data_IF_332848381330
#
_entry.id   IF_332848381330
#
_cell.length_a   1.000
_cell.length_b   1.000
_cell.length_c   1.000
_cell.angle_alpha   90.00
_cell.angle_beta   90.00
_cell.angle_gamma   90.00
#
_symmetry.space_group_name_H-M   'P 1'
#
loop_
_entity.id
_entity.type
_entity.pdbx_description
1 polymer ?
#
# COMPACT_ATOMS: atom_id res chain seq x y z
N UNK A 1 0.84 11.65 3.56
CA UNK A 1 0.87 10.22 2.83
C UNK A 1 2.10 9.97 2.27
N UNK A 2 2.45 8.71 2.86
CA UNK A 2 4.18 8.52 2.21
C UNK A 2 4.22 6.89 2.27
N UNK A 3 4.47 6.41 1.37
CA UNK A 3 5.23 4.94 1.08
C UNK A 3 6.25 4.71 1.65
N UNK A 4 6.76 3.76 2.83
CA UNK A 4 7.98 3.56 3.85
C UNK A 4 8.45 2.12 3.43
N UNK A 5 9.20 1.53 2.71
CA UNK A 5 9.96 0.20 2.13
C UNK A 5 10.53 -0.19 3.45
N UNK A 6 10.25 -1.57 4.06
CA UNK A 6 10.75 -2.33 4.84
C UNK A 6 11.45 -3.29 4.62
N UNK A 7 11.34 -3.71 3.71
CA UNK A 7 12.42 -5.07 3.22
C UNK A 7 11.85 -4.83 1.71
N UNK A 8 12.68 -5.31 1.14
CA UNK A 8 13.06 -5.44 -0.70
C UNK A 8 13.56 -6.30 -1.24
N UNK A 9 13.77 -7.54 -0.61
CA UNK A 9 14.74 -8.65 -0.81
C UNK A 9 13.26 -9.25 -1.57
N UNK A 10 13.64 -10.61 -2.62
CA UNK A 10 12.90 -11.64 -3.13
C UNK A 10 13.36 -12.82 -2.37
N UNK A 11 12.25 -13.78 -1.85
CA UNK A 11 12.56 -15.25 -1.00
C UNK A 11 13.48 -15.41 0.07
N UNK A 12 14.79 -14.75 0.50
CA UNK A 12 15.56 -14.88 1.40
C UNK A 12 15.99 -13.26 1.65
N UNK A 13 16.04 -12.87 2.84
CA UNK A 13 16.96 -11.84 3.20
C UNK A 13 18.30 -11.55 2.82
N UNK A 14 19.08 -10.96 2.75
CA UNK A 14 20.00 -10.03 2.62
C UNK A 14 20.91 -9.53 3.35
N UNK A 15 22.41 -9.08 3.80
CA UNK A 15 22.82 -8.59 4.88
C UNK A 15 22.23 -6.69 4.56
N UNK A 16 21.83 -6.30 3.41
CA UNK A 16 21.53 -5.02 3.08
C UNK A 16 20.12 -5.22 2.86
N UNK A 17 19.15 -6.46 2.13
CA UNK A 17 17.43 -6.23 2.04
C UNK A 17 16.80 -7.04 3.20
N UNK A 18 15.91 -6.76 3.87
CA UNK A 18 14.84 -7.41 4.67
C UNK A 18 13.65 -8.01 3.34
N UNK A 19 12.51 -9.12 3.76
CA UNK A 19 12.05 -9.60 3.08
C UNK A 19 10.64 -8.95 2.60
N UNK A 20 10.08 -9.06 1.99
CA UNK A 20 8.80 -7.90 1.55
C UNK A 20 8.31 -7.77 2.45
N UNK A 21 8.17 -6.20 2.71
CA UNK A 21 6.88 -5.51 3.46
C UNK A 21 7.16 -3.78 3.26
N UNK A 22 5.85 -3.33 3.24
CA UNK A 22 5.43 -2.06 2.67
C UNK A 22 4.74 -1.53 3.52
N UNK A 23 4.63 -0.66 3.99
CA UNK A 23 3.75 0.62 4.77
C UNK A 23 3.60 1.84 3.78
N UNK A 24 2.22 2.16 3.87
CA UNK A 24 1.62 3.07 3.16
C UNK A 24 1.44 3.89 4.87
N UNK A 25 1.85 5.18 5.41
CA UNK A 25 1.34 5.98 6.28
C UNK A 25 0.30 7.06 5.95
N UNK A 26 -0.51 7.23 6.35
CA UNK A 26 -2.19 8.08 6.42
C UNK A 26 -2.70 8.56 7.48
N UNK A 27 -2.67 9.95 7.76
CA UNK A 27 -3.57 10.74 8.79
C UNK A 27 -3.39 9.47 10.25
N UNK A 28 -1.98 8.95 10.28
CA UNK A 28 -2.07 8.25 11.37
C UNK A 28 -2.41 6.83 11.51
N UNK A 29 -2.82 6.14 10.29
CA UNK A 29 -3.17 5.10 10.04
C UNK A 29 -2.11 4.54 9.11
N UNK A 30 -1.97 3.23 9.33
CA UNK A 30 -0.83 2.20 8.22
C UNK A 30 -1.72 0.93 7.68
N UNK A 31 -1.29 1.19 6.52
CA UNK A 31 -1.51 0.33 5.62
C UNK A 31 -0.79 -0.75 5.11
N UNK A 32 -0.36 -2.02 5.89
CA UNK A 32 1.18 -2.48 5.46
C UNK A 32 0.50 -3.57 4.26
N UNK A 33 1.21 -3.82 3.33
CA UNK A 33 1.45 -4.83 2.51
C UNK A 33 2.59 -6.04 2.66
N UNK A 34 2.13 -7.29 2.78
CA UNK A 34 3.31 -8.31 3.53
C UNK A 34 4.13 -7.63 4.46
N UNK A 35 4.87 -8.79 5.21
CA UNK A 35 4.98 -8.94 6.84
C UNK A 35 6.01 -10.50 6.60
N UNK A 36 7.08 -10.26 5.67
CA UNK A 36 8.21 -11.31 5.56
C UNK A 36 9.36 -11.02 7.32
N UNK A 37 9.67 -12.22 7.24
CA UNK A 37 10.51 -12.72 8.43
C UNK A 37 11.71 -11.30 8.67
N UNK A 38 11.33 -11.09 10.01
CA UNK A 38 12.06 -9.66 11.36
C UNK A 38 11.47 -8.61 10.20
N UNK A 39 10.57 -8.49 9.84
CA UNK A 39 9.35 -7.39 9.71
C UNK A 39 9.58 -6.11 10.45
N UNK A 40 9.25 -6.82 11.69
CA UNK A 40 9.57 -5.52 13.25
C UNK A 40 10.50 -4.86 13.17
N UNK A 41 12.05 -5.59 13.04
CA UNK A 41 13.14 -5.12 13.37
C UNK A 41 13.13 -3.63 12.26
N UNK A 42 12.60 -3.70 11.17
CA UNK A 42 12.55 -2.50 9.95
C UNK A 42 11.70 -1.57 10.29
N UNK A 43 10.45 -2.17 10.82
CA UNK A 43 9.38 -1.59 11.59
C UNK A 43 9.83 -0.71 12.78
N UNK A 44 10.43 -1.22 13.40
CA UNK A 44 11.08 -0.54 14.59
C UNK A 44 12.26 0.72 14.22
N UNK A 45 12.89 0.34 13.32
CA UNK A 45 13.90 1.65 12.60
C UNK A 45 12.73 2.49 12.11
N UNK A 46 12.02 2.66 11.31
CA UNK A 46 11.43 3.15 10.60
C UNK A 46 10.44 4.44 11.87
N UNK A 47 10.39 3.82 12.69
CA UNK A 47 9.39 5.23 13.42
C UNK A 47 8.19 5.43 13.75
N UNK A 48 7.43 4.44 12.66
CA UNK A 48 6.22 4.47 11.84
C UNK A 48 5.30 4.22 13.18
N UNK A 49 5.31 3.87 14.99
CA UNK A 49 4.81 3.94 15.78
C UNK A 49 3.84 2.43 16.06
N UNK A 50 3.98 2.03 17.17
CA UNK A 50 3.43 0.20 17.50
C UNK A 50 1.72 1.12 17.96
N UNK A 51 1.36 1.63 18.07
CA UNK A 51 0.39 1.88 18.85
C UNK A 51 -0.80 2.84 17.79
N UNK A 52 -0.95 2.78 16.18
CA UNK A 52 -1.65 3.47 15.31
C UNK A 52 -2.33 2.25 14.94
N UNK A 53 -3.71 2.69 14.36
CA UNK A 53 -4.38 2.38 13.41
C UNK A 53 -3.69 1.40 12.28
N UNK A 54 -3.81 -0.22 11.80
CA UNK A 54 -3.41 -0.79 11.29
C UNK A 54 -3.85 -1.97 10.76
N UNK A 55 -3.56 -1.96 9.38
CA UNK A 55 -4.39 -3.37 8.54
C UNK A 55 -3.35 -3.85 7.79
N UNK A 56 -3.17 -4.90 7.77
CA UNK A 56 -1.97 -5.38 6.64
C UNK A 56 -2.66 -6.55 5.72
N UNK A 57 -2.01 -6.54 5.05
CA UNK A 57 -2.54 -6.84 3.68
C UNK A 57 -1.80 -7.53 2.98
N UNK A 58 -1.48 -9.55 3.28
CA UNK A 58 -0.76 -10.25 2.60
C UNK A 58 -1.43 -10.61 1.39
N UNK A 59 -0.36 -10.71 0.27
CA UNK A 59 -0.12 -11.19 -1.17
C UNK A 59 -0.58 -12.30 -1.10
N UNK A 60 0.18 -13.23 -1.02
CA UNK A 60 0.22 -14.24 -0.42
C UNK A 60 0.81 -15.45 0.64
N UNK A 61 0.86 -16.79 0.68
CA UNK A 61 1.34 -17.50 1.89
C UNK A 61 2.52 -17.65 1.50
N UNK A 62 3.30 -17.57 0.57
CA UNK A 62 4.97 -18.12 0.77
C UNK A 62 5.75 -17.18 2.20
N UNK A 63 6.39 -17.91 2.83
CA UNK A 63 7.14 -17.45 3.98
C UNK A 63 7.96 -15.72 4.14
N UNK A 64 8.47 -15.57 3.08
CA UNK A 64 8.49 -14.46 2.78
C UNK A 64 8.01 -13.19 2.95
N UNK A 65 6.45 -13.51 2.92
CA UNK A 65 5.81 -12.52 2.41
C UNK A 65 4.82 -12.26 4.27
N UNK A 66 4.43 -13.38 4.70
CA UNK A 66 3.59 -13.56 6.18
C UNK A 66 4.29 -14.39 7.56
N UNK A 67 5.62 -14.51 7.62
CA UNK A 67 5.75 -15.53 8.60
C UNK A 67 6.37 -14.06 10.00
N UNK A 68 7.01 -13.09 9.17
CA UNK A 68 7.08 -11.84 10.12
C UNK A 68 5.63 -11.29 11.15
N UNK A 69 4.46 -11.59 10.27
CA UNK A 69 3.23 -10.74 11.10
C UNK A 69 3.67 -11.79 12.72
N UNK A 70 4.21 -13.18 12.47
CA UNK A 70 4.03 -13.70 14.11
C UNK A 70 5.13 -12.53 15.00
N UNK A 71 6.27 -12.45 14.43
CA UNK A 71 7.14 -11.19 15.35
C UNK A 71 6.70 -9.72 15.81
N UNK A 72 5.75 -9.43 14.64
CA UNK A 72 5.04 -8.36 14.76
C UNK A 72 4.21 -8.23 16.26
N UNK A 73 3.07 -9.22 16.15
CA UNK A 73 1.81 -9.58 17.17
C UNK A 73 2.54 -9.51 18.12
N UNK A 74 3.72 -10.27 18.32
CA UNK A 74 4.37 -10.00 19.69
C UNK A 74 4.77 -9.16 20.26
N UNK A 75 5.44 -8.31 19.10
CA UNK A 75 6.44 -7.58 19.51
C UNK A 75 5.18 -6.30 19.67
N UNK A 76 4.38 -5.84 19.21
CA UNK A 76 3.19 -5.26 19.21
C UNK A 76 2.24 -5.55 20.93
N UNK A 77 2.33 -6.86 21.00
CA UNK A 77 1.56 -6.99 22.72
C UNK A 77 2.95 -6.30 23.57
N UNK A 78 4.12 -6.53 23.58
CA UNK A 78 5.37 -6.01 24.35
C UNK A 78 4.94 -4.61 24.41
N UNK A 79 5.22 -3.80 23.79
CA UNK A 79 4.76 -2.37 23.11
C UNK A 79 3.17 -2.10 24.11
N UNK A 80 2.71 -2.75 24.31
CA UNK A 80 1.36 -2.17 25.31
C UNK A 80 0.55 -1.64 23.75
N UNK A 81 0.15 -2.58 22.60
CA UNK A 81 -0.73 -1.61 22.21
C UNK A 81 -2.12 -2.37 22.24
N UNK A 82 -2.60 -0.91 22.03
CA UNK A 82 -3.97 -1.33 22.20
C UNK A 82 -5.16 -1.09 21.04
N UNK A 83 -4.64 -0.32 19.94
CA UNK A 83 -5.77 -0.48 19.27
C UNK A 83 -5.60 -1.83 18.02
N UNK A 84 -6.96 -1.52 17.60
CA UNK A 84 -7.15 -3.01 16.90
C UNK A 84 -6.36 -3.28 15.81
N UNK A 85 -5.89 -4.21 15.45
CA UNK A 85 -5.28 -4.91 14.14
C UNK A 85 -6.03 -5.82 13.13
N UNK A 86 -6.37 -4.66 11.62
CA UNK A 86 -6.87 -5.89 11.08
C UNK A 86 -5.97 -6.70 9.83
N UNK A 87 -6.03 -8.03 9.58
CA UNK A 87 -5.49 -8.53 8.67
C UNK A 87 -6.23 -9.35 7.33
N UNK A 88 -5.60 -8.87 6.63
CA UNK A 88 -6.39 -9.04 5.48
C UNK A 88 -5.82 -10.47 4.29
N UNK A 89 -5.89 -11.65 3.69
CA UNK A 89 -5.07 -12.64 2.91
C UNK A 89 -6.05 -13.25 2.54
N UNK A 90 -5.07 -14.31 1.62
CA UNK A 90 -5.96 -15.21 1.28
C UNK A 90 -6.08 -16.54 1.82
N UNK A 91 -7.07 -17.36 1.26
CA UNK A 91 -7.90 -18.51 2.46
C UNK A 91 -6.23 -19.33 2.56
N UNK A 92 -6.10 -19.47 4.12
CA UNK A 92 -5.08 -20.26 5.21
C UNK A 92 -4.49 -19.22 5.88
N UNK A 93 -4.75 -17.80 6.05
CA UNK A 93 -4.19 -16.74 6.46
C UNK A 93 -4.78 -17.02 8.01
N UNK A 94 -5.76 -17.29 8.38
CA UNK A 94 -6.34 -17.46 9.47
C UNK A 94 -5.80 -18.85 10.34
N UNK A 95 -5.83 -19.82 9.59
CA UNK A 95 -5.50 -21.00 10.02
C UNK A 95 -3.82 -20.63 10.48
N UNK A 96 -3.12 -20.55 9.61
CA UNK A 96 -1.42 -19.77 9.62
C UNK A 96 -1.44 -19.22 11.09
N UNK A 97 -2.25 -18.11 11.19
CA UNK A 97 -1.95 -16.87 12.22
C UNK A 97 -2.39 -18.24 14.04
N UNK A 98 -3.90 -19.03 13.75
CA UNK A 98 -4.49 -19.35 15.03
C UNK A 98 -3.72 -20.72 15.10
N UNK A 99 -3.30 -21.49 14.31
CA UNK A 99 -1.56 -22.71 14.53
C UNK A 99 -0.50 -22.08 15.40
N UNK A 100 0.01 -20.86 14.74
CA UNK A 100 0.88 -20.75 15.41
C UNK A 100 0.80 -19.96 16.53
N UNK A 101 -0.01 -19.23 16.73
CA UNK A 101 -0.26 -18.78 18.34
C UNK A 101 -0.49 -19.95 19.10
N UNK A 102 -1.25 -20.50 18.94
CA UNK A 102 -1.55 -21.71 19.75
C UNK A 102 -0.50 -22.50 20.01
N UNK A 103 0.59 -23.19 18.76
CA UNK A 103 2.07 -23.55 19.21
C UNK A 103 2.66 -22.59 19.99
N UNK A 104 2.75 -21.58 19.71
CA UNK A 104 3.96 -20.63 20.43
C UNK A 104 2.91 -20.65 21.46
N UNK A 105 2.11 -20.79 22.12
CA UNK A 105 1.29 -20.32 23.17
C UNK A 105 1.58 -18.60 23.96
N UNK A 106 1.73 -17.85 22.98
CA UNK A 106 1.30 -16.60 23.48
C UNK A 106 0.35 -15.68 23.48
N UNK A 107 -0.39 -14.90 24.24
CA UNK A 107 -1.33 -13.95 24.29
C UNK A 107 -1.52 -12.50 23.62
N UNK A 108 -1.89 -12.09 23.06
CA UNK A 108 -2.34 -10.75 22.43
C UNK A 108 -3.24 -9.58 23.14
N UNK A 109 -2.40 -8.74 23.86
CA UNK A 109 -3.15 -7.52 25.11
C UNK A 109 -3.97 -6.68 24.10
N UNK A 110 -4.41 -7.23 22.53
CA UNK A 110 -4.93 -5.93 21.78
C UNK A 110 -6.11 -6.75 20.74
N UNK A 111 -7.15 -6.87 20.75
CA UNK A 111 -7.61 -7.00 19.45
C UNK A 111 -7.30 -7.09 18.07
N UNK A 112 -7.18 -8.44 17.06
CA UNK A 112 -6.57 -8.97 15.96
C UNK A 112 -7.73 -9.29 15.33
N UNK A 113 -8.30 -8.70 14.49
CA UNK A 113 -8.91 -9.51 13.17
C UNK A 113 -8.96 -9.52 11.87
N UNK A 114 -8.83 -11.24 11.52
CA UNK A 114 -8.37 -11.70 10.50
C UNK A 114 -9.77 -12.03 9.68
N UNK A 115 -9.20 -11.07 8.18
CA UNK A 115 -10.27 -11.85 7.13
C UNK A 115 -9.56 -11.93 5.68
N UNK A 116 -10.78 -13.02 5.35
CA UNK A 116 -10.21 -13.60 4.05
C UNK A 116 -10.51 -13.25 3.07
N UNK A 117 -9.56 -12.47 2.19
CA UNK A 117 -10.00 -12.03 0.67
C UNK A 117 -11.50 -13.33 -0.10
N UNK A 118 -12.60 -12.56 -0.39
CA UNK A 118 -13.17 -13.35 -1.07
C UNK A 118 -13.98 -12.82 -2.63
N UNK A 119 -14.01 -11.04 -2.12
CA UNK A 119 -14.32 -10.30 -3.32
C UNK A 119 -13.25 -9.38 -3.72
N UNK A 120 -13.62 -8.84 -5.00
CA UNK A 120 -12.40 -7.68 -5.37
C UNK A 120 -12.31 -6.69 -4.58
N UNK A 121 -13.40 -5.60 -3.67
CA UNK A 121 -13.16 -4.96 -2.39
C UNK A 121 -13.05 -5.33 -1.38
N UNK A 122 -12.49 -5.41 -0.86
CA UNK A 122 -11.76 -6.05 0.26
C UNK A 122 -12.04 -4.99 1.47
N UNK A 123 -11.88 -3.50 1.37
CA UNK A 123 -12.01 -2.78 2.11
C UNK A 123 -12.72 -1.05 2.27
N UNK A 124 -13.86 -0.56 2.13
CA UNK A 124 -14.38 0.72 2.02
C UNK A 124 -14.60 1.72 3.40
N UNK A 125 -14.06 2.70 3.34
CA UNK A 125 -14.82 3.83 4.03
C UNK A 125 -15.33 5.25 3.41
N UNK A 126 -15.45 6.38 4.07
CA UNK A 126 -15.50 7.60 3.31
C UNK A 126 -14.34 8.13 3.01
N UNK A 127 -13.11 7.58 3.23
CA UNK A 127 -11.78 8.04 2.58
C UNK A 127 -11.30 7.33 2.29
N UNK A 128 -11.48 6.05 1.63
CA UNK A 128 -10.67 5.11 1.01
C UNK A 128 -11.00 4.19 0.78
N UNK A 129 -10.68 3.18 -0.35
CA UNK A 129 -10.92 2.26 -0.78
C UNK A 129 -9.73 0.85 -0.84
N UNK A 130 -9.96 -0.32 -0.77
CA UNK A 130 -8.72 -1.25 -0.73
C UNK A 130 -9.63 -2.39 -1.78
N UNK A 131 -9.10 -2.31 -2.90
CA UNK A 131 -9.54 -3.86 -3.91
C UNK A 131 -8.38 -4.32 -3.89
N UNK A 132 -8.56 -5.72 -4.50
CA UNK A 132 -7.60 -6.68 -4.86
C UNK A 132 -7.86 -7.28 -5.94
N UNK A 133 -7.08 -8.01 -7.19
CA UNK A 133 -6.97 -8.69 -7.76
C UNK A 133 -6.43 -9.60 -7.85
N UNK A 134 -6.64 -10.66 -8.84
CA UNK A 134 -5.44 -12.02 -8.49
C UNK A 134 -4.69 -11.78 -9.52
N UNK A 135 -3.58 -11.97 -8.41
CA UNK A 135 -2.01 -11.99 -9.35
C UNK A 135 -2.23 -13.42 -9.90
N UNK A 136 -0.77 -13.33 -11.36
CA UNK A 136 -0.21 -14.28 -11.90
C UNK A 136 0.53 -15.17 -10.76
N UNK A 137 0.91 -16.21 -10.03
CA UNK A 137 1.47 -16.39 -9.23
C UNK A 137 1.68 -18.47 -9.04
N UNK A 138 2.48 -18.73 -8.31
CA UNK A 138 2.75 -19.79 -8.17
C UNK A 138 1.57 -20.62 -7.30
N UNK A 139 1.05 -19.89 -6.76
CA UNK A 139 -0.11 -20.50 -5.28
C UNK A 139 -1.40 -19.28 -5.87
N UNK A 140 -1.90 -19.33 -4.76
CA UNK A 140 -3.36 -17.99 -4.78
C UNK A 140 -2.71 -17.27 -4.22
N UNK A 141 -2.69 -15.40 -5.06
CA UNK A 141 -1.47 -14.19 -5.02
C UNK A 141 -2.80 -13.32 -5.43
N UNK A 142 -2.51 -12.68 -4.63
CA UNK A 142 -3.56 -11.02 -4.51
C UNK A 142 -2.75 -9.67 -5.03
N UNK A 143 -2.82 -9.12 -5.88
CA UNK A 143 -2.25 -7.28 -6.30
C UNK A 143 -3.58 -6.50 -5.38
N UNK A 144 -2.56 -5.52 -4.81
CA UNK A 144 -3.84 -4.41 -3.82
C UNK A 144 -3.74 -3.17 -4.87
N UNK A 145 -4.76 -2.43 -4.54
CA UNK A 145 -4.92 -1.01 -4.99
C UNK A 145 -5.57 -0.07 -4.06
N UNK A 146 -5.16 0.37 -3.61
CA UNK A 146 -5.10 1.76 -2.54
C UNK A 146 -6.05 3.02 -3.23
N UNK A 147 -7.22 3.24 -3.17
CA UNK A 147 -7.98 4.44 -3.42
C UNK A 147 -8.07 5.62 -2.50
N UNK A 148 -8.08 6.68 -2.48
CA UNK A 148 -8.06 7.81 -2.18
C UNK A 148 -9.56 8.84 -2.37
N UNK A 149 -10.54 8.67 -1.34
CA UNK A 149 -11.86 9.32 -2.45
C UNK A 149 -11.45 10.96 -2.66
N UNK A 150 -11.76 11.39 -3.28
CA UNK A 150 -11.96 12.71 -3.70
C UNK A 150 -11.71 13.79 -2.85
N UNK A 151 -11.02 14.68 -2.35
CA UNK A 151 -11.29 15.75 -1.54
C UNK A 151 -12.00 16.53 -2.38
N UNK A 152 -12.62 17.75 -0.98
CA UNK A 152 -13.06 18.49 -1.16
C UNK A 152 -11.84 20.21 -1.51
N UNK A 153 -12.69 20.85 -2.55
CA UNK A 153 -11.76 21.88 -3.16
C UNK A 153 -11.03 22.41 -1.82
N UNK A 154 -10.06 23.17 -2.04
CA UNK A 154 -9.11 24.48 -0.80
C UNK A 154 -10.66 25.52 -0.66
N UNK A 155 -10.94 25.42 0.87
CA UNK A 155 -11.70 26.35 1.53
C UNK A 155 -11.11 27.83 0.89
N UNK A 156 -11.95 29.28 0.34
CA UNK A 156 -11.73 30.55 0.18
C UNK A 156 -11.75 31.27 1.28
N UNK A 157 -11.31 31.21 2.50
CA UNK A 157 -11.27 31.93 3.67
C UNK A 157 -12.00 33.62 3.02
N UNK A 158 -11.50 34.05 1.90
CA UNK A 158 -11.36 35.23 1.73
C UNK A 158 -12.95 35.74 1.04
N UNK A 159 -13.40 34.72 0.44
CA UNK A 159 -14.87 34.77 -0.44
C UNK A 159 -15.92 34.23 0.62
N UNK A 160 -15.50 33.44 1.71
CA UNK A 160 -16.36 33.35 2.63
C UNK A 160 -16.56 34.57 3.49
N UNK A 161 -15.53 35.41 3.89
CA UNK A 161 -15.70 36.01 4.44
C UNK A 161 -16.33 37.58 3.94
N UNK A 162 -16.52 37.73 2.70
CA UNK A 162 -17.40 38.53 2.06
C UNK A 162 -18.36 38.31 1.93
N UNK A 163 -18.92 37.11 1.74
CA UNK A 163 -20.21 36.52 2.43
C UNK A 163 -21.42 36.44 3.33
N UNK A 164 -20.15 36.85 3.98
CA UNK A 164 -21.01 37.18 5.62
C UNK A 164 -20.56 36.20 6.34
N UNK A 165 -19.71 34.87 6.14
CA UNK A 165 -19.93 33.32 6.72
C UNK A 165 -19.46 33.23 7.95
N UNK A 166 -20.08 33.62 9.22
CA UNK A 166 -19.09 33.30 10.27
C UNK A 166 -18.03 32.01 10.00
N UNK A 167 -16.91 32.54 10.72
CA UNK A 167 -16.14 31.05 11.59
C UNK A 167 -16.53 30.49 11.78
N UNK A 168 -16.12 29.08 11.60
CA UNK A 168 -17.15 27.49 12.60
C UNK A 168 -17.74 26.79 12.19
N UNK A 169 -18.80 26.25 12.74
CA UNK A 169 -19.21 25.35 12.09
C UNK A 169 -19.89 25.40 10.86
N UNK A 170 -19.87 26.88 10.14
CA UNK A 170 -20.97 27.14 9.07
C UNK A 170 -20.02 26.59 7.71
N UNK A 171 -18.41 26.86 8.33
CA UNK A 171 -17.49 26.57 7.52
C UNK A 171 -17.59 24.92 7.36
N UNK A 172 -17.25 24.62 8.02
CA UNK A 172 -17.42 23.08 8.26
C UNK A 172 -18.15 22.10 7.34
N UNK A 173 -19.60 22.76 7.19
CA UNK A 173 -20.46 22.19 6.86
C UNK A 173 -20.49 22.47 5.41
N UNK A 174 -20.12 23.41 4.92
CA UNK A 174 -19.69 24.01 3.39
C UNK A 174 -18.25 22.71 2.62
N UNK A 175 -17.12 23.03 3.69
CA UNK A 175 -16.18 22.37 3.49
C UNK A 175 -16.44 20.54 3.31
N UNK A 176 -17.67 20.04 3.80
CA UNK A 176 -18.30 18.56 3.81
C UNK A 176 -19.17 18.79 2.84
N UNK A 177 -19.45 19.54 2.02
CA UNK A 177 -20.36 19.62 0.44
C UNK A 177 -21.76 20.05 1.11
N UNK A 178 -21.93 20.54 2.51
CA UNK A 178 -23.05 20.50 2.73
C UNK A 178 -23.77 22.10 2.59
N UNK A 179 -24.88 23.08 2.09
CA UNK A 179 -24.98 23.63 1.95
C UNK A 179 -25.52 24.52 3.04
N UNK A 180 -25.66 25.87 3.37
CA UNK A 180 -25.74 26.32 4.77
C UNK A 180 -27.02 27.79 3.89
N UNK A 181 -27.23 28.16 5.50
CA UNK A 181 -28.74 29.17 5.17
C UNK A 181 -28.22 30.42 6.26
N UNK A 182 -27.84 31.83 5.38
CA UNK A 182 -27.51 32.78 6.27
C UNK A 182 -28.11 33.97 5.72
N UNK A 183 -28.76 34.55 6.86
CA UNK A 183 -29.70 35.70 6.40
C UNK A 183 -31.11 35.16 4.84
N UNK A 184 -31.98 34.39 5.04
CA UNK A 184 -32.62 33.95 4.08
C UNK A 184 -31.98 33.60 2.84
N UNK A 185 -30.78 33.57 2.75
CA UNK A 185 -30.15 33.05 1.20
C UNK A 185 -29.15 31.76 1.63
N UNK A 186 -29.49 30.89 0.47
CA UNK A 186 -28.87 29.46 0.76
C UNK A 186 -27.62 29.97 0.20
N UNK A 187 -26.35 29.66 0.35
CA UNK A 187 -25.08 29.48 0.14
C UNK A 187 -24.33 28.11 0.08
N UNK A 188 -23.97 27.89 -1.73
CA UNK A 188 -23.55 26.66 -1.37
C UNK A 188 -22.42 26.22 -1.40
N UNK A 189 -21.40 24.96 -1.37
CA UNK A 189 -19.91 24.56 -1.52
C UNK A 189 -19.01 25.17 -2.45
N UNK A 190 -19.73 24.95 -3.83
CA UNK A 190 -18.74 25.75 -5.09
C UNK A 190 -18.83 27.16 -4.68
N UNK A 191 -19.43 28.27 -3.68
CA UNK A 191 -19.13 29.69 -3.42
C UNK A 191 -17.97 29.86 -3.21
N UNK A 192 -17.58 28.65 -2.17
CA UNK A 192 -16.43 28.79 -1.56
C UNK A 192 -14.96 27.94 -1.49
N UNK A 193 -15.39 26.90 -1.98
CA UNK A 193 -14.46 26.10 -2.50
C UNK A 193 -13.32 26.08 -3.76
N UNK A 194 -12.88 25.78 -3.94
CA UNK A 194 -11.96 25.71 -5.72
C UNK A 194 -12.20 24.27 -6.03
N UNK A 195 -11.40 23.59 -7.03
CA UNK A 195 -11.44 22.90 -7.81
C UNK A 195 -11.85 21.19 -6.93
N UNK A 196 -12.55 20.16 -7.10
CA UNK A 196 -12.15 19.26 -6.30
C UNK A 196 -10.34 18.63 -6.08
N UNK A 197 -9.86 17.80 -5.56
CA UNK A 197 -8.60 17.24 -5.67
C UNK A 197 -8.81 16.18 -5.40
N UNK A 198 -8.75 15.79 -7.18
CA UNK A 198 -8.52 13.59 -6.90
C UNK A 198 -7.66 13.17 -5.73
N UNK A 199 -8.20 12.12 -5.61
CA UNK A 199 -7.80 11.18 -4.69
C UNK A 199 -6.61 10.54 -5.42
N UNK A 200 -5.51 10.07 -4.41
CA UNK A 200 -4.36 9.48 -5.26
C UNK A 200 -4.63 7.48 -5.20
N UNK A 201 -4.26 7.23 -6.34
CA UNK A 201 -4.33 6.18 -6.59
C UNK A 201 -2.71 5.43 -6.58
N UNK A 202 -2.75 3.93 -5.55
CA UNK A 202 -1.53 3.67 -5.30
C UNK A 202 -2.18 2.05 -5.70
N UNK A 203 -1.34 1.32 -6.56
CA UNK A 203 -0.45 -0.04 -6.57
C UNK A 203 0.06 -0.95 -6.16
N UNK A 204 0.04 -1.90 -5.48
CA UNK A 204 1.05 -2.68 -5.10
C UNK A 204 0.64 -4.44 -5.81
N UNK A 205 1.74 -5.07 -6.51
CA UNK A 205 1.64 -6.07 -7.10
C UNK A 205 1.54 -7.52 -6.72
N UNK A 206 2.36 -7.45 -5.21
CA UNK A 206 2.93 -8.54 -4.71
C UNK A 206 3.86 -9.21 -6.32
N UNK A 207 3.94 -10.67 -5.58
CA UNK A 207 4.70 -11.44 -6.52
C UNK A 207 3.72 -11.96 -7.60
N UNK A 208 4.22 -11.34 -9.12
CA UNK A 208 3.63 -12.00 -10.45
C UNK A 208 4.37 -11.41 -11.08
N UNK A 209 3.56 -12.57 -12.60
CA UNK A 209 3.90 -12.10 -13.67
C UNK A 209 3.04 -11.11 -14.13
N UNK A 210 3.24 -10.15 -15.25
CA UNK A 210 2.43 -9.06 -15.85
C UNK A 210 1.53 -9.50 -16.62
N UNK A 211 0.31 -9.12 -16.46
CA UNK A 211 -1.22 -10.05 -17.43
C UNK A 211 -1.46 -8.34 -17.35
N UNK A 212 -2.71 -9.06 -18.49
CA UNK A 212 -3.64 -7.37 -19.25
C UNK A 212 -4.46 -7.46 -18.06
N UNK A 213 -4.66 -8.23 -17.28
CA UNK A 213 -6.00 -7.77 -16.08
C UNK A 213 -5.17 -7.00 -14.94
N UNK A 214 -4.42 -7.48 -15.11
CA UNK A 214 -3.21 -6.26 -14.40
C UNK A 214 -2.82 -4.75 -14.39
N UNK A 215 -2.61 -4.97 -15.97
CA UNK A 215 -2.74 -3.77 -16.47
C UNK A 215 -4.06 -2.71 -16.61
N UNK A 216 -5.13 -3.35 -16.38
CA UNK A 216 -6.00 -2.57 -16.57
C UNK A 216 -6.43 -2.61 -15.18
N UNK A 217 -6.14 -3.40 -14.06
CA UNK A 217 -6.35 -3.12 -12.86
C UNK A 217 -6.01 -1.65 -11.75
N UNK A 218 -4.33 -1.31 -12.49
CA UNK A 218 -3.61 -0.56 -12.24
C UNK A 218 -3.88 0.47 -12.87
N UNK A 219 -4.47 0.80 -13.58
CA UNK A 219 -4.78 2.19 -14.83
C UNK A 219 -5.03 3.71 -14.19
N UNK A 220 -4.08 3.74 -14.69
CA UNK A 220 -3.59 5.62 -13.85
C UNK A 220 -3.28 5.50 -12.64
N UNK A 221 -2.51 4.24 -12.31
CA UNK A 221 -2.12 4.59 -10.80
C UNK A 221 -1.23 5.74 -10.44
N UNK A 222 -1.12 6.30 -9.56
CA UNK A 222 -0.19 7.76 -9.41
C UNK A 222 1.13 6.87 -8.99
N UNK A 223 1.38 5.89 -8.63
CA UNK A 223 2.54 5.22 -8.13
C UNK A 223 1.87 3.69 -8.10
N UNK A 224 2.82 2.82 -8.25
CA UNK A 224 2.46 1.37 -8.69
C UNK A 224 4.21 0.80 -8.30
N UNK A 225 4.05 -0.06 -7.04
CA UNK A 225 5.44 -0.90 -6.94
C UNK A 225 4.70 -2.55 -7.24
N UNK A 226 5.94 -2.65 -8.19
CA UNK A 226 5.81 -3.95 -8.95
C UNK A 226 7.31 -4.74 -8.59
N UNK A 227 6.53 -6.01 -8.86
CA UNK A 227 7.66 -7.03 -8.64
C UNK A 227 8.75 -6.99 -10.02
N UNK A 228 9.81 -7.10 -9.28
CA UNK A 228 11.16 -6.83 -10.31
C UNK A 228 12.08 -7.53 -10.09
N UNK A 229 11.83 -8.72 -9.30
CA UNK A 229 12.51 -10.15 -9.24
C UNK A 229 14.03 -10.13 -9.98
N UNK A 230 14.14 -10.15 -11.74
CA UNK A 230 14.74 -10.58 -12.50
C UNK A 230 15.07 -9.40 -13.49
N UNK A 231 16.18 -9.07 -14.06
CA UNK A 231 16.27 -8.51 -14.90
C UNK A 231 15.84 -9.77 -16.37
N UNK A 232 15.86 -8.86 -17.80
CA UNK A 232 15.28 -9.64 -19.20
C UNK A 232 15.95 -10.51 -19.32
N UNK A 233 18.11 -10.60 -18.62
CA UNK A 233 18.24 -11.77 -18.84
C UNK A 233 18.07 -13.22 -18.29
N UNK A 234 17.41 -12.51 -17.71
CA UNK A 234 16.76 -13.55 -16.85
C UNK A 234 15.44 -14.25 -17.08
N UNK A 235 14.74 -13.84 -17.90
CA UNK A 235 13.40 -13.45 -18.63
C UNK A 235 12.78 -14.72 -18.25
N UNK A 236 13.20 -16.23 -18.65
CA UNK A 236 12.87 -17.36 -18.78
C UNK A 236 12.92 -17.78 -17.03
N UNK A 237 13.61 -17.71 -16.77
CA UNK A 237 13.55 -17.89 -14.94
C UNK A 237 12.65 -16.86 -14.09
N UNK A 238 12.26 -15.89 -14.53
CA UNK A 238 11.09 -15.18 -14.17
C UNK A 238 9.84 -16.05 -14.30
N UNK A 239 9.63 -16.31 -15.24
CA UNK A 239 8.99 -17.02 -16.29
C UNK A 239 8.49 -18.36 -15.33
N UNK A 240 8.89 -19.04 -14.94
CA UNK A 240 9.34 -20.52 -14.46
C UNK A 240 9.16 -20.15 -13.06
N UNK A 241 9.54 -19.37 -12.24
CA UNK A 241 8.72 -18.99 -11.21
C UNK A 241 8.00 -18.26 -11.31
N UNK A 242 7.97 -17.64 -12.14
CA UNK A 242 6.04 -16.91 -11.89
C UNK A 242 6.71 -15.62 -11.31
N UNK A 243 7.49 -14.66 -11.83
CA UNK A 243 8.12 -13.23 -11.53
C UNK A 243 8.04 -12.99 -12.52
N UNK A 244 8.57 -11.44 -12.23
CA UNK A 244 8.68 -10.37 -13.39
C UNK A 244 9.77 -9.97 -13.87
N UNK A 245 10.24 -9.36 -14.54
CA UNK A 245 11.54 -8.68 -14.60
C UNK A 245 11.15 -7.25 -14.94
N UNK A 246 12.23 -6.77 -14.66
CA UNK A 246 12.30 -5.13 -14.69
C UNK A 246 12.20 -4.46 -16.01
N UNK A 247 12.36 -5.04 -17.09
CA UNK A 247 11.40 -4.80 -18.57
C UNK A 247 10.02 -4.99 -18.36
N UNK A 248 9.70 -6.01 -18.22
CA UNK A 248 8.03 -6.59 -18.05
C UNK A 248 7.33 -5.39 -16.89
N UNK A 249 8.05 -5.32 -15.69
CA UNK A 249 7.32 -4.20 -14.90
C UNK A 249 7.04 -2.60 -15.36
N UNK A 250 8.10 -2.23 -16.38
CA UNK A 250 7.85 -1.34 -17.07
C UNK A 250 7.31 -0.77 -17.86
N UNK A 251 6.86 -2.21 -19.00
CA UNK A 251 5.97 -1.89 -20.05
C UNK A 251 4.67 -2.12 -19.39
N UNK A 252 4.22 -3.32 -18.44
CA UNK A 252 2.87 -2.74 -17.85
C UNK A 252 2.80 -1.37 -17.42
N UNK A 253 3.57 -1.09 -16.46
CA UNK A 253 3.12 0.44 -15.62
C UNK A 253 3.32 1.29 -17.13
N UNK A 254 3.38 1.55 -18.24
CA UNK A 254 3.22 2.07 -19.88
C UNK A 254 1.94 2.03 -20.07
N UNK A 255 2.08 1.25 -20.36
CA UNK A 255 0.51 0.27 -20.24
C UNK A 255 -0.82 0.19 -20.08
N UNK A 256 -0.63 0.44 -18.72
CA UNK A 256 -1.34 0.99 -17.79
C UNK A 256 -1.58 2.33 -17.20
N UNK A 257 -0.55 3.49 -18.22
CA UNK A 257 -0.50 4.80 -17.61
C UNK A 257 -0.26 5.32 -16.20
N UNK A 258 0.84 4.45 -15.87
CA UNK A 258 1.22 4.93 -14.37
C UNK A 258 2.03 5.98 -14.43
N UNK A 259 1.86 7.35 -13.81
CA UNK A 259 2.63 7.63 -13.24
C UNK A 259 4.00 7.70 -12.85
N UNK A 260 4.15 6.93 -11.80
CA UNK A 260 5.33 6.36 -10.74
C UNK A 260 5.55 5.21 -10.96
N UNK A 261 6.47 4.54 -11.77
CA UNK A 261 6.92 3.10 -11.83
C UNK A 261 7.99 2.57 -10.45
N UNK A 262 7.75 2.08 -9.05
CA UNK A 262 8.90 1.80 -8.39
C UNK A 262 9.01 0.43 -8.23
N UNK A 263 10.12 -0.21 -8.86
CA UNK A 263 11.03 -1.29 -8.75
C UNK A 263 11.05 -1.77 -6.91
N UNK A 264 10.84 -3.13 -6.85
CA UNK A 264 10.87 -4.00 -5.37
C UNK A 264 11.34 -5.50 -5.84
N UNK A 265 11.49 -6.12 -4.82
CA UNK A 265 11.13 -7.60 -4.86
C UNK A 265 12.49 -8.14 -5.57
N UNK A 266 13.52 -8.15 -4.94
CA UNK A 266 15.31 -8.04 -6.00
C UNK A 266 16.03 -9.57 -5.60
N UNK A 267 15.97 -10.22 -6.58
CA UNK A 267 16.54 -11.17 -6.10
C UNK A 267 18.04 -11.24 -5.71
N UNK A 268 18.47 -11.88 -4.46
CA UNK A 268 19.37 -11.67 -3.65
C UNK A 268 20.79 -11.97 -4.88
N UNK A 269 20.62 -12.49 -6.16
CA UNK A 269 21.74 -12.70 -6.91
C UNK A 269 22.04 -11.07 -7.34
N UNK A 270 21.04 -10.17 -7.24
CA UNK A 270 21.92 -8.81 -7.75
C UNK A 270 22.12 -8.31 -6.32
N UNK A 271 23.69 -7.29 -6.15
CA UNK A 271 24.34 -6.27 -5.39
C UNK A 271 23.27 -5.67 -5.39
N UNK A 272 22.79 -5.02 -6.51
CA UNK A 272 22.25 -3.77 -6.14
C UNK A 272 20.54 -3.71 -7.20
N UNK A 273 20.25 -2.62 -7.31
CA UNK A 273 19.15 -2.52 -8.28
C UNK A 273 19.57 -1.66 -9.48
N UNK A 274 20.63 -1.02 -9.29
CA UNK A 274 20.80 -0.45 -10.49
C UNK A 274 20.69 -0.76 -12.12
N UNK A 275 20.72 -1.92 -12.34
CA UNK A 275 20.40 -1.91 -13.51
C UNK A 275 19.26 -2.67 -13.83
N UNK A 276 18.18 -2.73 -13.25
CA UNK A 276 16.70 -2.90 -12.81
C UNK A 276 16.41 -1.18 -13.24
N UNK A 277 16.34 -0.64 -12.79
CA UNK A 277 16.70 1.03 -13.04
C UNK A 277 16.96 1.39 -14.60
N UNK A 278 18.20 0.77 -15.06
CA UNK A 278 18.73 1.35 -16.20
C UNK A 278 17.86 0.53 -17.15
N UNK A 279 17.42 -0.16 -17.17
CA UNK A 279 16.53 -1.53 -18.09
C UNK A 279 14.82 -0.79 -17.71
N UNK A 280 14.75 -0.39 -16.97
CA UNK A 280 12.98 -0.29 -17.15
C UNK A 280 13.07 1.29 -17.29
N UNK A 281 13.76 2.03 -17.49
CA UNK A 281 14.03 3.70 -17.78
C UNK A 281 14.05 3.77 -18.79
N UNK A 282 14.41 2.59 -19.59
CA UNK A 282 14.47 2.60 -21.55
C UNK A 282 12.77 2.82 -21.76
N UNK A 283 11.81 2.20 -20.52
CA UNK A 283 10.33 2.17 -21.27
C UNK A 283 9.82 3.21 -20.64
N UNK A 284 9.79 3.25 -19.30
CA UNK A 284 9.15 4.16 -18.37
C UNK A 284 9.68 5.18 -17.83
N UNK A 285 8.96 6.28 -17.70
CA UNK A 285 9.49 7.69 -17.90
C UNK A 285 9.88 8.19 -16.56
N UNK A 286 9.11 7.71 -15.36
CA UNK A 286 9.05 7.99 -14.28
C UNK A 286 9.43 6.57 -13.58
N UNK A 287 10.65 5.60 -12.91
CA UNK A 287 11.32 4.81 -12.41
C UNK A 287 12.03 5.41 -10.86
N UNK A 288 11.43 4.69 -10.41
CA UNK A 288 12.41 4.47 -8.46
C UNK A 288 12.61 2.44 -8.62
N UNK A 289 13.78 2.49 -8.07
CA UNK A 289 14.11 1.52 -6.85
C UNK A 289 13.77 1.42 -5.85
N UNK A 290 13.02 0.51 -5.20
CA UNK A 290 12.95 0.48 -3.65
C UNK A 290 14.30 0.19 -3.46
N UNK A 291 14.26 0.69 -1.54
CA UNK A 291 15.32 -0.19 -0.75
C UNK A 291 15.15 0.38 0.35
N UNK A 292 15.60 -0.43 1.50
CA UNK A 292 14.73 -0.49 2.54
C UNK A 292 15.01 0.52 3.41
N UNK A 293 13.97 1.03 3.96
CA UNK A 293 13.80 2.57 4.73
C UNK A 293 13.66 3.33 4.00
N UNK A 294 13.58 3.46 2.23
CA UNK A 294 13.48 4.29 1.57
C UNK A 294 12.13 5.08 1.97
N UNK A 295 11.88 6.15 2.04
CA UNK A 295 10.25 6.90 2.18
C UNK A 295 10.18 7.60 0.91
N UNK A 296 8.70 7.92 0.40
CA UNK A 296 8.69 8.60 -0.79
C UNK A 296 7.18 9.32 -0.48
N UNK A 297 7.30 10.72 -0.44
CA UNK A 297 5.69 11.34 0.30
C UNK A 297 4.97 11.15 -1.26
N UNK A 298 4.06 11.16 -1.33
CA UNK A 298 2.99 10.77 -2.24
C UNK A 298 2.25 12.14 -2.30
N UNK A 299 2.83 13.00 -3.54
CA UNK A 299 2.10 13.94 -3.82
C UNK A 299 1.08 14.33 -4.71
#
# INVERSE_FOLDING_TARGET
MKLVFLGTSAAQPTENRGLSCICLEREGEILMFDAGEAAQISYMKSGLGWNKKMKIFVTHLHGDHCVGILGLLQTMSMQNRTETLEIFGPSGIEEFIAANIKVLNFGLSFPVLINTIKDEKIFENEKFSIRACKANHSIVAYSYLFEEKDKPGRFNVKKAKELGIPEGDLWNKLQNGKEIIINEKTIKPEQVLGEKRRGKKIGISGDTMPTQELEKFFEECDYLVFDSTFLDTEKQKAQDTCHSTAKQAATLGKNANVRNLILTHFSARYKDEVEHLNEAKEIHNSVITARDLLEIEIK
#
